data_IF_949509656540
#
_entry.id   IF_949509656540
#
_cell.length_a   1.000
_cell.length_b   1.000
_cell.length_c   1.000
_cell.angle_alpha   90.00
_cell.angle_beta   90.00
_cell.angle_gamma   90.00
#
_symmetry.space_group_name_H-M   'P 1'
#
loop_
_entity.id
_entity.type
_entity.pdbx_description
1 polymer ?
#
# COMPACT_ATOMS: atom_id res chain seq x y z
N UNK A 1 1.25 6.45 -13.10
CA UNK A 1 0.25 6.09 -12.04
C UNK A 1 0.65 6.16 -10.74
N UNK A 2 0.77 6.49 -9.71
CA UNK A 2 0.90 6.11 -8.62
C UNK A 2 0.16 5.44 -7.86
N UNK A 3 0.72 4.50 -7.25
CA UNK A 3 -0.10 3.46 -6.27
C UNK A 3 0.89 3.37 -4.79
N UNK A 4 0.30 3.22 -3.60
CA UNK A 4 0.78 2.56 -2.25
C UNK A 4 1.25 0.99 -2.88
N UNK A 5 2.46 1.07 -2.23
CA UNK A 5 3.30 -0.18 -2.36
C UNK A 5 2.08 -1.63 -1.63
N UNK A 6 2.18 -2.40 -2.53
CA UNK A 6 1.57 -3.89 -2.29
C UNK A 6 1.54 -4.80 -3.32
N UNK A 7 0.54 -5.85 -2.88
CA UNK A 7 0.44 -6.63 -4.48
C UNK A 7 -0.38 -7.97 -3.76
N UNK A 8 -0.87 -8.86 -4.44
CA UNK A 8 -1.43 -10.17 -4.21
C UNK A 8 -1.44 -11.10 -2.90
N UNK A 9 -2.23 -11.41 -2.24
CA UNK A 9 -1.93 -12.50 -1.16
C UNK A 9 -1.94 -13.63 -2.19
N UNK A 10 -1.34 -14.52 -1.55
CA UNK A 10 -1.42 -15.89 -2.26
C UNK A 10 -1.50 -16.85 -1.54
N UNK A 11 -2.17 -17.90 -2.15
CA UNK A 11 -3.16 -19.10 -1.68
C UNK A 11 -2.30 -19.45 -0.14
N UNK A 12 -1.43 -19.60 0.28
CA UNK A 12 -0.87 -20.20 1.49
C UNK A 12 -0.28 -19.33 2.64
N UNK A 13 -0.63 -17.46 2.18
CA UNK A 13 -0.27 -16.91 2.85
C UNK A 13 -1.32 -15.72 3.63
N UNK A 14 -0.83 -15.22 4.66
CA UNK A 14 -1.79 -14.36 5.67
C UNK A 14 -1.99 -13.48 5.36
N UNK A 15 -2.70 -12.40 5.25
CA UNK A 15 -2.53 -10.67 4.76
C UNK A 15 -1.63 -10.16 4.92
N UNK A 16 -0.98 -10.05 6.40
CA UNK A 16 0.28 -9.46 6.83
C UNK A 16 1.19 -10.17 6.72
N UNK A 17 1.59 -11.61 6.17
CA UNK A 17 2.52 -12.10 5.24
C UNK A 17 2.95 -11.80 4.24
N UNK A 18 1.70 -11.50 3.54
CA UNK A 18 1.70 -11.15 1.86
C UNK A 18 2.52 -9.59 1.73
N UNK A 19 1.93 -9.03 2.76
CA UNK A 19 2.16 -7.27 2.96
C UNK A 19 3.72 -7.60 3.06
N UNK A 20 4.44 -8.23 4.27
CA UNK A 20 5.44 -8.37 4.62
C UNK A 20 6.55 -8.71 3.20
N UNK A 21 6.25 -9.98 2.51
CA UNK A 21 7.02 -10.35 1.39
C UNK A 21 6.88 -9.39 0.60
N UNK A 22 5.84 -8.38 0.08
CA UNK A 22 5.66 -7.36 -1.20
C UNK A 22 6.57 -6.23 -0.93
N UNK A 23 6.19 -6.18 0.94
CA UNK A 23 7.42 -4.49 0.86
C UNK A 23 8.80 -5.37 0.64
N UNK A 24 9.28 -6.37 1.21
CA UNK A 24 10.25 -6.82 0.71
C UNK A 24 10.96 -6.72 -0.60
N UNK A 25 9.81 -7.46 -1.26
CA UNK A 25 10.54 -7.79 -2.60
C UNK A 25 10.29 -6.14 -3.82
N UNK A 26 9.78 -5.07 -3.31
CA UNK A 26 9.34 -4.28 -4.17
C UNK A 26 10.03 -3.15 -3.24
N UNK A 27 10.64 -2.94 -1.97
CA UNK A 27 11.01 -1.70 -1.68
C UNK A 27 12.62 -2.10 -0.78
N UNK A 28 12.69 -4.14 -1.18
CA UNK A 28 13.58 -3.54 0.26
C UNK A 28 13.52 -3.87 1.81
N UNK A 29 12.37 -3.62 2.26
CA UNK A 29 12.35 -3.17 3.86
C UNK A 29 11.95 -4.73 4.85
N UNK A 30 12.11 -4.72 5.98
CA UNK A 30 12.06 -5.52 6.58
C UNK A 30 10.71 -5.09 7.53
N UNK A 31 9.65 -5.11 7.81
CA UNK A 31 8.60 -5.09 8.50
C UNK A 31 8.63 -5.65 9.97
N UNK A 32 8.53 -4.79 11.02
CA UNK A 32 8.63 -5.18 12.24
C UNK A 32 7.26 -5.27 13.11
N UNK A 33 6.57 -3.77 12.50
CA UNK A 33 4.90 -3.54 12.67
C UNK A 33 4.16 -3.37 12.12
N UNK A 34 3.37 -4.00 11.58
CA UNK A 34 1.81 -2.76 11.36
C UNK A 34 0.38 -3.06 11.90
N UNK A 35 0.08 -2.21 11.71
CA UNK A 35 -1.88 -2.29 11.96
C UNK A 35 -2.50 -2.30 10.75
N UNK A 36 -3.64 -2.98 11.09
CA UNK A 36 -4.98 -2.90 10.05
C UNK A 36 -5.36 -1.35 10.14
N UNK A 37 -5.40 -0.66 8.91
CA UNK A 37 -5.61 0.82 8.54
C UNK A 37 -7.19 0.96 8.02
N UNK A 38 -7.69 0.20 7.04
CA UNK A 38 -9.01 0.00 6.28
C UNK A 38 -9.02 -1.15 5.13
N UNK A 39 -10.27 -1.39 4.87
CA UNK A 39 -10.92 -2.44 4.24
C UNK A 39 -11.25 -1.50 2.87
N UNK A 40 -11.16 -1.76 1.37
CA UNK A 40 -11.64 -1.17 0.42
C UNK A 40 -12.45 -2.54 -0.25
N UNK A 41 -13.36 -2.18 -0.54
CA UNK A 41 -14.20 -3.14 -2.00
C UNK A 41 -14.43 -2.14 -3.17
N UNK A 42 -13.65 -2.34 -4.24
CA UNK A 42 -14.07 -1.24 -5.35
C UNK A 42 -14.63 -2.59 -6.64
N UNK A 43 -15.40 -1.90 -7.22
CA UNK A 43 -15.82 -2.69 -8.63
C UNK A 43 -15.19 -1.78 -9.47
N UNK A 44 -14.46 -2.09 -10.15
CA UNK A 44 -14.15 -1.69 -11.43
C UNK A 44 -15.21 -1.69 -13.13
N UNK A 45 -16.63 -2.21 -12.45
CA UNK A 45 -17.19 -3.26 -13.84
C UNK A 45 -16.70 -4.33 -14.35
N UNK A 46 -15.61 -4.54 -14.78
CA UNK A 46 -15.32 -6.13 -15.23
C UNK A 46 -14.51 -6.96 -14.50
N UNK A 47 -14.49 -6.33 -12.85
CA UNK A 47 -13.24 -6.84 -12.21
C UNK A 47 -13.78 -6.15 -10.50
N UNK A 48 -13.68 -6.94 -9.46
CA UNK A 48 -14.02 -6.44 -7.94
C UNK A 48 -12.61 -6.49 -7.41
N UNK A 49 -12.46 -5.64 -6.53
CA UNK A 49 -11.41 -5.90 -5.94
C UNK A 49 -11.45 -5.34 -4.19
N UNK A 50 -10.83 -6.09 -3.45
CA UNK A 50 -10.78 -5.86 -2.47
C UNK A 50 -9.22 -5.60 -1.95
N UNK A 51 -8.83 -4.60 -1.24
CA UNK A 51 -7.58 -3.60 -0.95
C UNK A 51 -7.66 -3.85 0.91
N UNK A 52 -6.59 -4.58 1.37
CA UNK A 52 -6.87 -4.55 2.85
C UNK A 52 -5.56 -3.73 3.18
N UNK A 53 -5.94 -2.13 3.85
CA UNK A 53 -4.34 -1.42 3.90
C UNK A 53 -4.25 -1.56 5.18
N UNK A 54 -2.79 -1.09 5.27
CA UNK A 54 -2.42 -1.33 6.84
C UNK A 54 -1.15 -0.29 7.02
N UNK A 55 -1.02 0.36 8.35
CA UNK A 55 -0.29 1.06 8.41
C UNK A 55 0.96 0.56 9.17
N UNK A 56 2.44 0.72 8.30
CA UNK A 56 3.65 -0.17 8.72
C UNK A 56 3.58 1.00 9.64
N UNK A 57 3.71 0.75 11.19
CA UNK A 57 4.81 1.34 12.00
C UNK A 57 6.01 1.30 12.48
N UNK A 58 6.46 0.48 11.99
CA UNK A 58 8.04 0.08 12.38
C UNK A 58 8.63 -0.94 11.22
N UNK A 59 9.91 -0.56 10.54
CA UNK A 59 10.22 -1.51 9.58
C UNK A 59 11.82 -1.33 9.73
N UNK A 60 12.80 -2.11 9.14
CA UNK A 60 14.22 -2.11 9.11
C UNK A 60 14.78 -1.90 7.52
N UNK A 61 15.47 -1.04 7.22
CA UNK A 61 15.87 -1.10 6.26
C UNK A 61 15.36 0.75 5.73
N UNK A 62 16.18 1.10 4.29
CA UNK A 62 15.81 1.95 3.42
C UNK A 62 14.73 1.47 2.26
N UNK A 63 14.13 2.42 2.34
CA UNK A 63 12.68 1.68 0.91
C UNK A 63 13.76 2.31 -0.58
N UNK A 64 13.88 1.73 -1.41
CA UNK A 64 14.25 1.46 -2.56
C UNK A 64 13.38 0.59 -3.66
N UNK A 65 13.53 1.34 -5.08
CA UNK A 65 12.66 0.93 -6.07
C UNK A 65 13.24 -0.40 -6.68
N UNK A 66 12.87 -1.42 -5.89
CA UNK A 66 13.70 -2.69 -6.61
C UNK A 66 13.49 -3.75 -7.77
N UNK A 67 12.35 -3.04 -8.16
CA UNK A 67 11.69 -3.77 -9.25
C UNK A 67 12.29 -2.02 -10.61
N UNK A 68 12.55 -0.82 -10.26
CA UNK A 68 13.02 0.07 -11.08
C UNK A 68 11.36 0.44 -10.91
N UNK A 69 10.78 0.58 -10.36
CA UNK A 69 9.72 2.02 -10.09
C UNK A 69 10.46 3.42 -9.30
N UNK A 70 9.77 4.38 -9.82
CA UNK A 70 10.64 5.41 -8.86
C UNK A 70 9.52 5.39 -7.77
N UNK A 71 10.09 5.88 -6.56
CA UNK A 71 9.62 6.22 -5.20
C UNK A 71 9.38 7.73 -4.76
N UNK A 72 8.78 7.85 -4.05
CA UNK A 72 8.08 9.12 -3.26
C UNK A 72 7.97 8.76 -2.05
N UNK A 73 8.20 9.79 -1.08
CA UNK A 73 8.02 10.16 0.26
C UNK A 73 7.19 11.19 0.64
N UNK A 74 5.94 11.50 0.85
CA UNK A 74 5.02 12.60 0.85
C UNK A 74 4.11 12.44 2.41
N UNK A 75 4.08 13.69 2.34
CA UNK A 75 3.22 13.87 3.58
C UNK A 75 1.48 13.39 2.95
N UNK A 76 0.29 13.16 3.86
CA UNK A 76 -0.84 13.15 3.30
C UNK A 76 -1.39 14.42 2.04
N UNK A 77 -1.14 15.57 2.56
CA UNK A 77 -1.52 16.75 2.31
C UNK A 77 -1.10 16.77 1.24
N UNK A 78 0.18 16.22 0.51
CA UNK A 78 0.76 16.92 -0.49
C UNK A 78 0.29 15.82 -1.35
N UNK A 79 -0.08 14.60 -1.67
CA UNK A 79 -0.78 13.96 -2.06
C UNK A 79 -2.32 14.25 -3.01
N UNK A 80 -3.19 15.13 -2.47
CA UNK A 80 -3.63 15.84 -2.94
C UNK A 80 -3.74 16.30 -4.41
N UNK A 81 -4.41 15.90 -5.54
CA UNK A 81 -4.58 15.87 -7.25
C UNK A 81 -3.70 15.36 -7.57
N UNK A 82 -2.74 14.23 -6.85
CA UNK A 82 -1.46 13.34 -7.40
C UNK A 82 -2.48 12.07 -8.00
N UNK A 83 -2.10 11.83 -9.39
CA UNK A 83 -2.81 10.60 -10.22
C UNK A 83 -2.43 9.15 -9.73
N UNK A 84 -3.69 8.94 -8.89
CA UNK A 84 -4.33 7.45 -8.40
C UNK A 84 -4.79 6.67 -8.87
N UNK A 85 -5.00 5.42 -8.69
CA UNK A 85 -6.47 4.53 -9.54
C UNK A 85 -7.22 5.22 -7.93
N UNK A 86 -8.85 4.88 -8.80
CA UNK A 86 -9.73 5.38 -8.29
C UNK A 86 -9.96 4.54 -6.68
N UNK A 87 -9.46 3.63 -6.58
CA UNK A 87 -9.81 2.79 -5.47
C UNK A 87 -9.01 3.07 -4.30
N UNK A 88 -7.61 3.99 -4.75
CA UNK A 88 -7.06 4.20 -3.71
C UNK A 88 -7.60 5.86 -3.35
N UNK A 89 -7.97 6.35 -3.61
CA UNK A 89 -9.01 7.52 -3.31
C UNK A 89 -9.36 7.86 -1.39
N UNK A 90 -10.26 6.79 -1.27
CA UNK A 90 -10.88 6.35 0.17
C UNK A 90 -9.22 6.18 0.73
N UNK A 91 -7.87 5.59 0.84
CA UNK A 91 -7.05 5.72 1.65
C UNK A 91 -6.88 7.23 1.78
N UNK A 92 -6.50 7.96 0.65
CA UNK A 92 -6.25 9.57 0.67
C UNK A 92 -6.94 10.31 1.67
N UNK A 93 -8.46 9.67 1.58
CA UNK A 93 -9.24 10.63 2.31
C UNK A 93 -9.26 10.29 3.94
N UNK A 94 -8.91 9.35 4.27
CA UNK A 94 -8.97 8.60 5.67
C UNK A 94 -7.70 8.95 6.45
N UNK A 95 -6.19 9.19 5.29
CA UNK A 95 -5.49 9.99 6.03
C UNK A 95 -5.16 11.02 6.50
N UNK A 96 -6.14 11.74 5.29
CA UNK A 96 -6.09 13.27 6.02
C UNK A 96 -7.20 13.62 6.99
N UNK A 97 -8.19 12.43 7.12
CA UNK A 97 -9.08 12.61 8.52
C UNK A 97 -8.57 12.64 9.78
N UNK A 98 -7.33 12.16 9.74
CA UNK A 98 -6.56 11.91 11.08
C UNK A 98 -5.86 13.04 11.46
#
# INVERSE_FOLDING_TARGET
>A
MWEFPGGKVEPSETIAEALSRELREELGVLVEAAEPFMVIDHDYGDKQVRLDVYHVTRWQGEAQGLEGQPLAWKLPVELIGWPFPAANKPILERLLAH
#
